data_IF_823544364844
#
_entry.id   IF_823544364844
#
_cell.length_a   1.000
_cell.length_b   1.000
_cell.length_c   1.000
_cell.angle_alpha   90.00
_cell.angle_beta   90.00
_cell.angle_gamma   90.00
#
_symmetry.space_group_name_H-M   'P 1'
#
loop_
_entity.id
_entity.type
_entity.pdbx_description
1 polymer ?
#
# COMPACT_ATOMS: atom_id res chain seq x y z
N UNK A 1 -30.15 -10.78 29.46
CA UNK A 1 -29.93 -9.18 28.63
C UNK A 1 -29.07 -8.43 29.34
N UNK A 2 -29.43 -7.78 30.25
CA UNK A 2 -28.37 -6.52 31.29
C UNK A 2 -27.28 -7.22 31.53
N UNK A 3 -26.89 -8.45 31.92
CA UNK A 3 -25.04 -8.73 32.11
C UNK A 3 -24.95 -9.38 30.63
N UNK A 4 -25.16 -9.43 29.44
CA UNK A 4 -24.51 -9.67 28.04
C UNK A 4 -24.17 -7.77 27.62
N UNK A 5 -24.72 -7.33 28.26
CA UNK A 5 -24.59 -5.74 28.06
C UNK A 5 -23.46 -5.19 28.43
N UNK A 6 -23.38 -5.58 29.60
CA UNK A 6 -21.98 -5.24 30.63
C UNK A 6 -21.00 -6.18 30.33
N UNK A 7 -20.89 -7.01 30.05
CA UNK A 7 -19.75 -7.61 29.53
C UNK A 7 -19.29 -7.26 28.48
N UNK A 8 -20.04 -6.84 27.42
CA UNK A 8 -19.59 -6.50 26.04
C UNK A 8 -19.05 -4.72 26.17
N UNK A 9 -19.49 -4.50 27.40
CA UNK A 9 -19.36 -2.55 27.70
C UNK A 9 -17.80 -2.76 28.23
N UNK A 10 -17.77 -3.64 29.27
CA UNK A 10 -16.12 -4.47 30.01
C UNK A 10 -15.23 -4.71 29.14
N UNK A 11 -15.77 -5.59 28.12
CA UNK A 11 -14.45 -5.55 27.08
C UNK A 11 -14.18 -4.45 26.16
N UNK A 12 -15.01 -3.68 25.83
CA UNK A 12 -15.01 -2.63 25.06
C UNK A 12 -13.82 -1.21 25.66
N UNK A 13 -13.73 -1.74 26.91
CA UNK A 13 -13.16 -0.78 27.81
C UNK A 13 -11.66 -1.11 28.22
N UNK A 14 -12.02 -2.57 28.03
CA UNK A 14 -10.52 -3.52 28.53
C UNK A 14 -9.63 -2.94 26.65
N UNK A 15 -10.29 -3.07 25.60
CA UNK A 15 -9.33 -3.06 24.39
C UNK A 15 -8.82 -1.56 24.45
N UNK A 16 -9.95 -0.28 24.61
CA UNK A 16 -9.80 1.28 25.14
C UNK A 16 -8.33 1.41 25.74
N UNK A 17 -8.88 0.53 27.03
CA UNK A 17 -7.16 0.67 28.14
C UNK A 17 -5.98 0.05 27.92
N UNK A 18 -6.37 -1.33 26.75
CA UNK A 18 -4.91 -1.89 26.02
C UNK A 18 -4.07 -0.48 25.30
N UNK A 19 -5.17 0.02 24.28
CA UNK A 19 -4.29 0.84 23.20
C UNK A 19 -4.23 1.67 24.22
N UNK A 20 -4.51 2.29 25.29
CA UNK A 20 -4.13 3.60 26.13
C UNK A 20 -2.95 3.34 26.68
N UNK A 21 -2.25 2.12 26.85
CA UNK A 21 -1.38 1.37 27.68
C UNK A 21 -0.38 1.68 26.30
N UNK A 22 -0.79 0.79 25.49
CA UNK A 22 0.35 1.03 24.52
C UNK A 22 0.44 2.41 23.98
N UNK A 23 -0.03 3.15 23.41
CA UNK A 23 -0.04 4.75 23.36
C UNK A 23 0.88 5.12 24.50
N UNK A 24 0.51 4.97 25.76
CA UNK A 24 1.56 5.36 26.79
C UNK A 24 2.83 5.08 26.66
N UNK A 25 3.05 3.97 26.56
CA UNK A 25 4.64 2.83 26.31
C UNK A 25 5.32 3.81 25.29
N UNK A 26 4.77 3.65 24.50
CA UNK A 26 5.41 4.73 23.23
C UNK A 26 5.83 6.27 23.87
N UNK A 27 5.04 6.61 24.09
CA UNK A 27 5.11 8.41 24.82
C UNK A 27 6.46 8.24 25.78
N UNK A 28 6.14 7.17 26.68
CA UNK A 28 7.48 7.14 27.67
C UNK A 28 8.60 6.86 26.79
N UNK A 29 8.65 5.90 25.80
CA UNK A 29 10.27 5.85 25.28
C UNK A 29 10.50 6.57 24.17
N UNK A 30 9.65 7.57 23.16
CA UNK A 30 10.12 8.96 22.46
C UNK A 30 10.69 9.93 24.09
N UNK A 31 10.47 10.12 24.53
CA UNK A 31 10.85 11.20 25.98
C UNK A 31 12.48 9.87 26.42
N UNK A 32 12.63 9.07 25.72
CA UNK A 32 14.39 8.55 26.54
C UNK A 32 14.97 8.31 25.87
N UNK A 33 14.40 7.82 24.34
CA UNK A 33 14.91 7.15 23.18
C UNK A 33 16.14 8.77 22.61
N UNK A 34 17.32 7.76 21.64
CA UNK A 34 17.99 8.35 21.16
C UNK A 34 17.06 8.97 19.94
N UNK A 35 16.79 9.80 19.64
CA UNK A 35 15.19 10.57 18.71
C UNK A 35 16.03 10.36 17.00
N UNK A 36 17.34 10.59 17.33
CA UNK A 36 17.99 10.59 15.78
C UNK A 36 18.27 9.31 15.37
N UNK A 37 18.24 7.71 16.22
CA UNK A 37 18.50 6.21 16.02
C UNK A 37 16.70 6.17 15.33
N UNK A 38 16.44 6.77 16.10
CA UNK A 38 14.36 6.49 15.75
C UNK A 38 14.05 7.05 14.82
N UNK A 39 14.41 8.02 14.55
CA UNK A 39 14.15 8.61 12.51
C UNK A 39 14.91 7.97 11.85
N UNK A 40 15.92 7.80 11.81
CA UNK A 40 17.14 7.37 10.96
C UNK A 40 16.61 5.55 11.02
N UNK A 41 16.01 4.92 11.67
CA UNK A 41 15.35 3.84 11.71
C UNK A 41 13.70 3.68 10.64
N UNK A 42 13.17 4.72 11.30
CA UNK A 42 11.91 5.03 10.53
C UNK A 42 12.18 5.33 9.05
N UNK A 43 12.99 6.37 8.91
CA UNK A 43 13.57 6.63 7.45
C UNK A 43 13.80 5.34 6.57
N UNK A 44 14.68 4.62 7.54
CA UNK A 44 15.13 3.17 6.57
C UNK A 44 14.26 2.38 6.52
N UNK A 45 13.43 2.27 7.09
CA UNK A 45 11.68 1.08 7.28
C UNK A 45 11.13 2.13 6.23
N UNK A 46 10.85 3.51 6.06
CA UNK A 46 10.12 3.61 4.88
C UNK A 46 10.82 4.18 3.52
N UNK A 47 12.04 3.53 3.13
CA UNK A 47 12.97 4.00 2.08
C UNK A 47 12.84 2.56 1.75
N UNK A 48 13.25 1.66 2.58
CA UNK A 48 12.14 0.13 2.06
C UNK A 48 11.65 -0.28 1.90
N UNK A 49 10.40 0.09 2.34
CA UNK A 49 8.81 0.57 2.22
C UNK A 49 8.18 0.85 0.64
N UNK A 50 9.32 2.16 0.24
CA UNK A 50 9.02 2.47 -0.95
C UNK A 50 9.66 1.97 -2.03
N UNK A 51 10.67 0.96 -2.25
CA UNK A 51 11.15 0.42 -2.74
C UNK A 51 10.27 -1.14 -3.09
N UNK A 52 9.74 -1.31 -1.96
CA UNK A 52 8.59 -2.85 -2.06
C UNK A 52 7.22 -2.21 -3.03
N UNK A 53 7.00 -0.57 -2.64
CA UNK A 53 5.75 -0.06 -3.73
C UNK A 53 5.98 0.19 -4.84
N UNK A 54 7.32 0.87 -5.60
CA UNK A 54 7.44 0.09 -6.69
C UNK A 54 7.96 -1.04 -7.27
N UNK A 55 7.44 -1.73 -6.68
CA UNK A 55 7.43 -3.65 -7.72
C UNK A 55 5.51 -3.49 -7.66
N UNK A 56 5.07 -2.61 -6.55
CA UNK A 56 3.68 -3.09 -6.22
C UNK A 56 3.10 -1.54 -7.80
N UNK A 57 3.44 -0.83 -8.06
CA UNK A 57 2.59 -0.06 -8.57
C UNK A 57 2.55 -0.19 -10.25
N UNK A 58 3.51 -0.63 -10.65
CA UNK A 58 3.26 -1.59 -12.22
C UNK A 58 1.71 -2.43 -11.82
N UNK A 59 2.16 -3.58 -10.96
CA UNK A 59 0.58 -4.58 -10.82
C UNK A 59 -0.24 -3.80 -10.88
N UNK A 60 -0.48 -2.54 -9.74
CA UNK A 60 -1.45 -1.66 -9.47
C UNK A 60 -1.88 -1.13 -11.07
N UNK A 61 -1.23 -0.43 -11.98
CA UNK A 61 -2.04 0.02 -13.68
C UNK A 61 -2.31 -0.85 -13.92
N UNK A 62 -1.79 -2.41 -14.05
CA UNK A 62 -2.25 -3.38 -14.70
C UNK A 62 -3.61 -3.72 -14.48
N UNK A 63 -3.90 -4.19 -13.14
CA UNK A 63 -4.83 -4.34 -12.65
C UNK A 63 -5.99 -3.22 -12.75
N UNK A 64 -5.47 -1.47 -12.87
CA UNK A 64 -6.90 -0.49 -12.43
C UNK A 64 -7.13 -1.13 -14.42
N UNK A 65 -6.19 -1.12 -15.26
CA UNK A 65 -6.35 -1.48 -16.54
C UNK A 65 -7.63 -2.51 -17.12
N UNK A 66 -7.19 -3.80 -16.23
CA UNK A 66 -8.36 -4.80 -16.66
C UNK A 66 -9.25 -4.32 -15.85
N UNK A 67 -9.75 -3.81 -14.99
CA UNK A 67 -11.01 -3.13 -14.68
C UNK A 67 -12.03 -2.34 -15.25
N UNK A 68 -10.90 -1.09 -16.39
CA UNK A 68 -11.47 -0.70 -16.48
C UNK A 68 -12.14 -0.98 -18.35
N UNK A 69 -11.01 -1.87 -18.23
CA UNK A 69 -11.72 -2.84 -19.82
C UNK A 69 -13.09 -3.98 -19.91
N UNK A 70 -13.06 -4.35 -17.98
CA UNK A 70 -14.32 -5.04 -18.28
C UNK A 70 -15.42 -3.63 -17.87
N UNK A 71 -15.69 -3.07 -17.70
CA UNK A 71 -16.36 -1.90 -17.57
C UNK A 71 -16.99 -2.01 -18.27
N UNK A 72 -15.78 -1.52 -19.72
CA UNK A 72 -16.23 -1.10 -20.97
C UNK A 72 -16.72 -2.22 -21.79
N UNK A 73 -16.69 -3.18 -21.80
CA UNK A 73 -17.52 -4.57 -22.03
C UNK A 73 -18.69 -4.68 -21.51
N UNK A 74 -18.96 -4.05 -20.48
CA UNK A 74 -20.18 -4.06 -20.00
C UNK A 74 -21.27 -3.29 -20.08
N UNK A 75 -20.96 -1.97 -20.57
CA UNK A 75 -21.55 -1.15 -21.19
C UNK A 75 -21.41 -1.34 -22.64
N UNK A 76 -21.09 -1.95 -23.12
CA UNK A 76 -21.46 -2.51 -24.62
C UNK A 76 -20.29 -1.35 -25.45
N UNK A 77 -18.95 -1.00 -24.65
CA UNK A 77 -18.03 -0.34 -25.28
C UNK A 77 -17.05 -1.22 -25.50
N UNK A 78 -16.42 -1.21 -27.11
CA UNK A 78 -15.12 -1.54 -27.53
C UNK A 78 -13.80 -1.69 -26.77
N UNK A 79 -13.11 -2.36 -25.92
CA UNK A 79 -11.88 -2.08 -25.63
C UNK A 79 -10.72 -1.28 -26.17
N UNK A 80 -10.37 -0.28 -25.77
CA UNK A 80 -8.93 0.72 -26.93
C UNK A 80 -8.61 -0.29 -26.81
N UNK A 81 -7.90 -1.05 -28.20
CA UNK A 81 -6.89 -1.79 -28.67
C UNK A 81 -5.34 -1.23 -28.40
N UNK A 82 -4.95 -1.37 -27.45
CA UNK A 82 -3.56 -1.11 -27.18
C UNK A 82 -2.75 -0.67 -28.46
N UNK A 83 -2.47 1.23 -28.16
CA UNK A 83 -2.10 2.00 -28.92
C UNK A 83 -0.74 1.11 -29.57
N UNK A 84 -0.17 0.44 -30.88
CA UNK A 84 1.01 0.49 -31.01
C UNK A 84 1.92 1.78 -30.71
N UNK A 85 3.50 1.43 -29.85
CA UNK A 85 4.24 1.98 -30.07
C UNK A 85 4.80 2.66 -31.50
N UNK A 86 4.29 3.98 -31.30
CA UNK A 86 4.95 4.81 -32.15
C UNK A 86 5.78 4.13 -33.45
N UNK A 87 6.13 3.53 -34.42
CA UNK A 87 7.35 3.39 -35.13
C UNK A 87 8.33 4.68 -35.05
N UNK A 88 9.34 4.23 -33.81
CA UNK A 88 10.03 5.77 -33.87
C UNK A 88 11.31 5.79 -33.36
N UNK A 89 11.95 4.82 -33.61
CA UNK A 89 13.79 4.77 -33.23
C UNK A 89 14.26 3.12 -33.66
N UNK A 90 14.61 3.00 -34.89
CA UNK A 90 15.20 2.01 -35.82
C UNK A 90 16.56 1.15 -34.57
N UNK A 91 16.08 0.35 -34.55
CA UNK A 91 17.25 -0.64 -34.16
C UNK A 91 17.31 -1.78 -35.90
N UNK A 92 18.52 -1.37 -36.04
CA UNK A 92 19.15 -1.63 -37.47
C UNK A 92 19.74 -3.02 -36.76
N UNK A 93 19.31 -4.27 -37.15
CA UNK A 93 19.68 -5.56 -36.91
C UNK A 93 20.61 -5.76 -38.03
N UNK A 94 21.88 -5.83 -37.71
CA UNK A 94 23.31 -6.11 -38.85
C UNK A 94 23.53 -7.80 -38.58
N UNK A 95 22.47 -8.67 -39.21
CA UNK A 95 23.59 -9.83 -39.25
C UNK A 95 24.21 -10.51 -40.67
N UNK A 96 26.00 -10.22 -39.99
CA UNK A 96 26.59 -10.42 -40.94
C UNK A 96 26.52 -11.92 -41.39
N UNK A 97 26.89 -12.27 -42.44
CA UNK A 97 26.90 -14.12 -43.15
C UNK A 97 28.06 -14.56 -43.48
#
# INVERSE_FOLDING_TARGET
MLHALVVKAASTVVTGAVGVAAYEGVKKLVGKAPLRGAAVTATAWGLRGVRKAEEGAESARLSVSDVVAEAKERIGEEASLPTEPEPGHGHGHDHAH
#
